data_IF_909906996133
#
_entry.id   IF_909906996133
#
_cell.length_a   1.000
_cell.length_b   1.000
_cell.length_c   1.000
_cell.angle_alpha   90.00
_cell.angle_beta   90.00
_cell.angle_gamma   90.00
#
_symmetry.space_group_name_H-M   'P 1'
#
loop_
_entity.id
_entity.type
_entity.pdbx_description
1 polymer ?
#
# COMPACT_ATOMS: atom_id res chain seq x y z
N UNK A 1 3.24 -8.43 11.40
CA UNK A 1 2.45 -7.85 10.52
C UNK A 1 3.08 -8.84 9.12
N UNK A 2 2.02 -9.09 8.62
CA UNK A 2 2.46 -10.25 7.63
C UNK A 2 2.45 -8.79 6.20
N UNK A 3 3.58 -8.74 6.09
CA UNK A 3 4.40 -8.11 4.86
C UNK A 3 4.21 -9.13 3.93
N UNK A 4 3.55 -9.06 2.43
CA UNK A 4 3.31 -10.06 1.50
C UNK A 4 3.71 -9.31 0.20
N UNK A 5 3.64 -9.69 -0.78
CA UNK A 5 4.45 -8.99 -1.80
C UNK A 5 3.26 -8.49 -2.87
N UNK A 6 3.25 -7.35 -3.12
CA UNK A 6 1.69 -6.88 -3.58
C UNK A 6 1.79 -7.43 -5.01
N UNK A 7 0.32 -8.09 -5.26
CA UNK A 7 -0.20 -8.50 -6.55
C UNK A 7 -1.54 -7.42 -6.53
N UNK A 8 -2.02 -7.50 -7.86
CA UNK A 8 -3.00 -6.75 -8.22
C UNK A 8 -4.78 -7.74 -7.51
N UNK A 9 -4.59 -8.90 -7.26
CA UNK A 9 -5.53 -9.24 -6.28
C UNK A 9 -5.42 -8.80 -5.00
N UNK A 10 -4.11 -8.68 -4.50
CA UNK A 10 -4.09 -8.02 -3.07
C UNK A 10 -4.88 -6.69 -2.72
N UNK A 11 -4.04 -6.08 -3.95
CA UNK A 11 -4.81 -4.33 -3.90
C UNK A 11 -6.08 -4.36 -3.71
N UNK A 12 -6.92 -5.13 -4.78
CA UNK A 12 -8.05 -4.88 -4.79
C UNK A 12 -9.07 -5.43 -3.44
N UNK A 13 -8.30 -6.41 -3.03
CA UNK A 13 -9.33 -7.44 -1.79
C UNK A 13 -8.59 -5.93 -0.53
N UNK A 14 -7.76 -5.04 -0.81
CA UNK A 14 -7.87 -4.10 0.45
C UNK A 14 -8.71 -3.04 0.68
N UNK A 15 -9.64 -3.32 2.07
CA UNK A 15 -11.20 -2.49 2.13
C UNK A 15 -10.32 -0.87 2.55
N UNK A 16 -11.19 0.09 2.10
CA UNK A 16 -10.94 1.55 2.61
C UNK A 16 -10.83 1.73 4.20
N UNK A 17 -10.67 1.74 5.02
CA UNK A 17 -10.77 2.53 6.71
C UNK A 17 -10.94 4.29 6.10
N UNK A 18 -11.76 4.22 7.45
CA UNK A 18 -11.68 5.84 8.54
C UNK A 18 -10.71 6.85 7.69
N UNK A 19 -9.33 5.90 7.95
CA UNK A 19 -8.11 6.43 7.46
C UNK A 19 -7.65 5.97 6.37
N UNK A 20 -6.36 6.69 6.06
CA UNK A 20 -5.63 6.60 5.26
C UNK A 20 -4.84 5.05 5.46
N UNK A 21 -4.76 3.75 4.83
CA UNK A 21 -4.41 2.88 4.96
C UNK A 21 -3.33 2.41 3.93
N UNK A 22 -1.65 2.55 4.40
CA UNK A 22 -0.68 2.32 3.66
C UNK A 22 -0.40 0.52 3.87
N UNK A 23 -0.06 0.24 2.78
CA UNK A 23 0.33 -1.45 2.36
C UNK A 23 1.34 -1.70 1.73
N UNK A 24 2.68 -2.10 2.81
CA UNK A 24 3.59 -2.09 1.91
C UNK A 24 4.28 -3.08 0.78
N UNK A 25 5.51 -3.44 0.16
CA UNK A 25 5.49 -4.76 -0.56
C UNK A 25 6.40 -5.02 0.16
N UNK A 26 7.07 -6.26 0.45
CA UNK A 26 7.98 -7.07 0.94
C UNK A 26 8.89 -7.42 0.53
N UNK A 27 8.87 -7.12 -1.17
CA UNK A 27 10.07 -7.39 -2.02
C UNK A 27 10.81 -5.94 -2.07
N UNK A 28 9.97 -5.13 -2.49
CA UNK A 28 10.59 -3.94 -2.57
C UNK A 28 10.46 -2.80 -1.73
N UNK A 29 11.36 -2.36 -0.71
CA UNK A 29 11.29 -1.73 0.35
C UNK A 29 10.70 -0.46 -0.30
N UNK A 30 9.96 0.52 0.36
CA UNK A 30 9.57 1.62 0.03
C UNK A 30 8.93 1.44 -0.76
N UNK A 31 8.24 0.50 -1.51
CA UNK A 31 7.05 0.63 -2.51
C UNK A 31 5.68 -0.27 -1.90
N UNK A 32 4.64 1.09 -2.15
CA UNK A 32 3.18 0.59 -1.59
C UNK A 32 2.23 0.88 -2.35
N UNK A 33 0.96 0.49 -1.55
CA UNK A 33 -0.19 0.93 -2.20
C UNK A 33 -0.93 1.80 -0.63
N UNK A 34 -1.22 2.78 -0.67
CA UNK A 34 -2.11 4.25 -0.16
C UNK A 34 -4.11 3.61 -0.15
N UNK A 35 -4.67 3.67 0.19
CA UNK A 35 -6.16 3.52 0.14
C UNK A 35 -6.61 4.75 1.24
N UNK A 36 -6.91 5.50 0.29
CA UNK A 36 -7.86 6.85 1.09
C UNK A 36 -9.36 5.75 1.59
N UNK A 37 -10.02 6.77 2.59
CA UNK A 37 -10.83 6.35 3.56
C UNK A 37 -12.04 6.90 1.94
N UNK A 38 -11.75 7.32 0.65
CA UNK A 38 -12.75 7.71 -0.41
C UNK A 38 -12.64 6.12 -1.71
N UNK A 39 -11.42 5.04 -0.68
CA UNK A 39 -11.71 4.29 -1.72
C UNK A 39 -10.40 4.25 -2.91
N UNK A 40 -10.13 5.61 -2.92
CA UNK A 40 -9.16 5.88 -4.22
C UNK A 40 -7.47 5.24 -3.79
N UNK A 41 -7.33 4.53 -4.64
CA UNK A 41 -5.83 3.79 -4.37
C UNK A 41 -5.20 4.02 -5.45
N UNK A 42 -3.80 4.86 -4.74
CA UNK A 42 -2.20 5.35 -5.35
C UNK A 42 -1.07 4.48 -5.18
N UNK A 43 -0.39 3.96 -5.69
CA UNK A 43 0.79 3.31 -5.38
C UNK A 43 1.62 4.64 -5.60
N UNK A 44 2.52 4.43 -4.27
CA UNK A 44 3.40 5.35 -3.76
C UNK A 44 4.95 5.07 -3.06
N UNK A 45 5.89 5.42 -3.58
CA UNK A 45 7.34 5.04 -3.56
C UNK A 45 7.97 5.85 -2.08
N UNK A 46 8.32 5.44 -0.92
CA UNK A 46 9.01 6.16 -0.23
C UNK A 46 10.37 5.75 -0.02
N UNK A 47 11.17 6.98 0.31
CA UNK A 47 12.79 6.91 -0.31
C UNK A 47 12.91 7.99 0.36
N UNK A 48 14.83 7.67 0.82
CA UNK A 48 15.54 8.95 1.67
C UNK A 48 16.73 9.49 0.95
N UNK A 49 16.29 10.56 0.56
CA UNK A 49 17.33 11.34 -0.23
C UNK A 49 18.23 11.73 1.15
N UNK A 50 19.97 11.11 1.10
CA UNK A 50 21.10 11.61 1.53
C UNK A 50 21.27 13.37 1.48
#
# INVERSE_FOLDING_TARGET
MIAEKLSKTLVERIKAADQDVVVWDDTLPGFGVRVKPSGVRSYIIQYRNR
#
